data_IF_984058085855
#
_entry.id   IF_984058085855
#
_cell.length_a   1.000
_cell.length_b   1.000
_cell.length_c   1.000
_cell.angle_alpha   90.00
_cell.angle_beta   90.00
_cell.angle_gamma   90.00
#
_symmetry.space_group_name_H-M   'P 1'
#
loop_
_entity.id
_entity.type
_entity.pdbx_description
1 polymer ?
#
# COMPACT_ATOMS: atom_id res chain seq x y z
N UNK A 1 27.72 -22.22 17.57
CA UNK A 1 26.41 -22.21 16.82
C UNK A 1 25.95 -20.84 16.23
N UNK A 2 25.13 -20.90 14.73
CA UNK A 2 25.27 -19.71 13.89
C UNK A 2 23.90 -19.84 13.67
N UNK A 3 22.90 -19.05 14.03
CA UNK A 3 21.43 -19.33 13.41
C UNK A 3 21.46 -17.49 12.51
N UNK A 4 21.07 -17.60 11.16
CA UNK A 4 20.80 -17.29 10.29
C UNK A 4 20.35 -17.79 8.87
N UNK A 5 18.90 -16.56 8.52
CA UNK A 5 18.20 -17.51 7.19
C UNK A 5 18.84 -16.42 5.89
N UNK A 6 18.49 -16.74 4.50
CA UNK A 6 19.30 -17.08 3.45
C UNK A 6 20.56 -17.59 3.29
N UNK A 7 21.27 -16.74 3.09
CA UNK A 7 22.92 -17.36 2.79
C UNK A 7 23.84 -17.15 3.84
N UNK A 8 24.81 -18.48 4.16
CA UNK A 8 25.63 -18.86 5.57
C UNK A 8 26.35 -17.55 5.76
N UNK A 9 26.53 -16.19 5.78
CA UNK A 9 27.77 -15.58 5.60
C UNK A 9 27.86 -15.09 6.70
N UNK A 10 27.33 -15.19 7.82
CA UNK A 10 28.19 -15.02 8.95
C UNK A 10 28.95 -16.10 9.27
N UNK A 11 28.17 -17.97 9.26
CA UNK A 11 29.01 -18.38 9.30
C UNK A 11 30.22 -18.66 8.86
N UNK A 12 30.82 -18.32 7.35
CA UNK A 12 31.58 -18.33 6.71
C UNK A 12 32.43 -17.17 6.85
N UNK A 13 32.33 -15.97 7.25
CA UNK A 13 33.15 -15.51 8.44
C UNK A 13 33.85 -15.57 9.53
N UNK A 14 32.73 -15.99 9.98
CA UNK A 14 33.00 -16.66 11.79
C UNK A 14 34.53 -17.95 11.00
N UNK A 15 33.94 -18.97 10.91
CA UNK A 15 35.25 -20.21 9.89
C UNK A 15 36.38 -19.16 9.89
N UNK A 16 36.08 -17.94 8.67
CA UNK A 16 37.87 -17.41 8.45
C UNK A 16 38.24 -16.74 9.58
N UNK A 17 37.82 -16.17 10.40
CA UNK A 17 38.44 -15.33 11.52
C UNK A 17 38.55 -16.20 12.70
N UNK A 18 37.75 -17.55 13.18
CA UNK A 18 38.45 -18.81 13.36
C UNK A 18 39.51 -19.40 13.43
N UNK A 19 39.82 -19.29 12.07
CA UNK A 19 41.09 -20.14 11.54
C UNK A 19 41.12 -21.48 11.58
N UNK A 20 39.84 -22.28 11.97
CA UNK A 20 40.09 -23.84 12.47
C UNK A 20 40.77 -23.72 14.19
N UNK A 21 40.28 -23.25 14.94
CA UNK A 21 40.82 -22.91 16.38
C UNK A 21 39.60 -23.50 17.19
N UNK A 22 38.27 -22.51 16.90
CA UNK A 22 36.76 -23.21 17.19
C UNK A 22 36.12 -23.72 16.42
N UNK A 23 35.15 -24.73 16.58
CA UNK A 23 34.26 -25.40 16.07
C UNK A 23 32.92 -24.65 15.83
N UNK A 24 32.65 -24.06 14.47
CA UNK A 24 31.48 -23.21 14.19
C UNK A 24 30.24 -24.45 13.66
N UNK A 25 29.01 -24.08 14.33
CA UNK A 25 27.86 -25.50 13.98
C UNK A 25 26.70 -24.22 12.95
N UNK A 26 26.46 -24.37 12.20
CA UNK A 26 25.60 -23.99 11.66
C UNK A 26 24.86 -24.51 10.38
N UNK A 27 24.76 -24.06 9.30
CA UNK A 27 24.49 -24.40 7.76
C UNK A 27 25.26 -25.25 6.97
N UNK A 28 26.31 -25.05 7.18
CA UNK A 28 27.55 -25.66 6.66
C UNK A 28 28.14 -27.31 7.47
N UNK A 29 27.56 -27.00 8.40
CA UNK A 29 27.33 -28.37 9.02
C UNK A 29 26.25 -29.18 9.26
N UNK A 30 25.11 -28.61 8.76
CA UNK A 30 23.96 -29.36 8.92
C UNK A 30 23.30 -29.31 9.91
N UNK A 31 23.17 -28.09 11.02
CA UNK A 31 22.97 -28.08 12.36
C UNK A 31 21.97 -27.30 11.88
N UNK A 32 21.93 -26.59 11.00
CA UNK A 32 20.35 -25.75 10.09
C UNK A 32 20.26 -25.84 9.00
N UNK A 33 18.97 -25.96 8.54
CA UNK A 33 18.45 -26.19 7.19
C UNK A 33 18.79 -24.51 6.47
N UNK A 34 19.61 -25.52 5.51
CA UNK A 34 20.29 -24.30 4.09
C UNK A 34 18.76 -23.38 3.67
N UNK A 35 17.96 -24.09 3.28
CA UNK A 35 16.77 -23.54 2.37
C UNK A 35 15.65 -23.33 3.61
N UNK A 36 14.49 -22.49 3.01
CA UNK A 36 13.19 -22.60 4.03
C UNK A 36 13.27 -21.30 5.13
N UNK A 37 12.27 -20.62 5.48
CA UNK A 37 11.87 -19.82 6.45
C UNK A 37 12.41 -20.56 7.80
N UNK A 38 13.29 -19.88 9.16
CA UNK A 38 13.14 -20.58 9.73
C UNK A 38 12.08 -20.49 10.70
N UNK A 39 11.07 -21.10 11.72
CA UNK A 39 10.61 -21.40 12.39
C UNK A 39 10.94 -21.29 13.61
N UNK A 40 10.25 -20.56 15.03
CA UNK A 40 10.59 -20.65 16.60
C UNK A 40 10.93 -22.02 16.63
N UNK A 41 10.37 -23.04 16.29
CA UNK A 41 10.66 -24.42 16.54
C UNK A 41 11.75 -25.20 16.29
N UNK A 42 12.36 -24.90 14.83
CA UNK A 42 13.48 -25.27 13.96
C UNK A 42 14.46 -24.63 14.97
N UNK A 43 14.60 -23.43 15.26
CA UNK A 43 15.55 -22.69 16.23
C UNK A 43 15.81 -23.05 17.46
N UNK A 44 14.26 -23.06 18.29
CA UNK A 44 14.40 -24.07 19.84
C UNK A 44 14.85 -25.03 19.95
N UNK A 45 14.44 -26.18 18.69
CA UNK A 45 15.11 -27.37 19.03
C UNK A 45 16.80 -27.04 18.37
N UNK A 46 17.20 -26.93 17.50
CA UNK A 46 18.51 -26.62 16.97
C UNK A 46 18.94 -26.16 18.18
N UNK A 47 19.16 -25.02 19.51
CA UNK A 47 19.65 -24.53 19.83
C UNK A 47 19.81 -25.27 21.32
N UNK A 48 18.30 -26.07 21.73
CA UNK A 48 18.46 -26.82 22.76
C UNK A 48 19.45 -28.12 22.53
N UNK A 49 19.52 -28.52 21.34
CA UNK A 49 20.15 -29.89 20.92
C UNK A 49 21.77 -29.38 21.13
N UNK A 50 22.13 -27.81 20.61
CA UNK A 50 23.34 -27.52 20.98
C UNK A 50 23.47 -27.21 22.02
N UNK A 51 23.03 -27.10 22.88
CA UNK A 51 23.42 -26.71 24.59
C UNK A 51 23.07 -27.78 25.12
N UNK A 52 23.08 -29.07 24.63
CA UNK A 52 22.89 -30.53 25.59
C UNK A 52 21.61 -30.34 26.42
N UNK A 53 20.33 -29.46 26.33
CA UNK A 53 18.99 -29.06 27.27
C UNK A 53 18.19 -30.05 26.60
N UNK A 54 17.66 -30.85 27.38
CA UNK A 54 15.89 -31.50 27.24
C UNK A 54 15.25 -30.23 27.34
N UNK A 55 14.32 -30.99 26.46
CA UNK A 55 12.94 -29.56 26.44
C UNK A 55 12.21 -29.95 27.36
N UNK A 56 12.09 -29.70 28.06
CA UNK A 56 10.76 -29.34 29.05
C UNK A 56 9.44 -28.54 28.55
N UNK A 57 8.83 -28.79 27.34
CA UNK A 57 7.47 -28.10 27.24
C UNK A 57 6.68 -28.34 28.23
N UNK A 58 5.95 -27.11 28.84
CA UNK A 58 4.55 -27.30 28.95
C UNK A 58 3.78 -27.46 28.53
N UNK A 59 2.83 -27.93 29.19
CA UNK A 59 1.44 -28.43 28.05
C UNK A 59 0.99 -26.94 27.32
N UNK A 60 0.87 -26.82 26.03
CA UNK A 60 0.86 -24.98 25.75
C UNK A 60 -0.89 -25.23 26.08
N UNK A 61 -0.95 -24.22 26.74
CA UNK A 61 -2.34 -23.87 27.07
C UNK A 61 -3.23 -23.36 25.46
N UNK A 62 -3.94 -23.55 25.68
CA UNK A 62 -4.99 -23.33 24.14
C UNK A 62 -4.71 -21.30 23.62
N UNK A 63 -4.31 -21.44 22.48
CA UNK A 63 -3.94 -20.24 21.76
C UNK A 63 -5.53 -19.19 21.73
N UNK A 64 -5.74 -18.22 22.76
CA UNK A 64 -6.46 -17.25 22.79
C UNK A 64 -7.02 -16.99 21.75
N UNK A 65 -8.31 -16.87 20.89
CA UNK A 65 -8.43 -16.21 20.25
C UNK A 65 -8.12 -15.15 19.51
N UNK A 66 -6.98 -15.05 18.53
CA UNK A 66 -6.53 -13.62 18.47
C UNK A 66 -7.49 -12.34 18.25
N UNK A 67 -7.13 -11.18 18.12
CA UNK A 67 -7.95 -10.21 17.35
C UNK A 67 -7.41 -10.61 15.69
N UNK A 68 -8.36 -9.98 14.93
CA UNK A 68 -7.51 -10.04 13.46
C UNK A 68 -6.97 -8.82 13.03
N UNK A 69 -5.78 -8.83 12.81
CA UNK A 69 -5.17 -7.50 12.23
C UNK A 69 -4.98 -7.44 10.85
N UNK A 70 -6.23 -6.94 9.80
CA UNK A 70 -6.10 -6.67 8.65
C UNK A 70 -4.94 -5.30 8.35
N UNK A 71 -4.24 -5.72 7.33
CA UNK A 71 -3.74 -4.92 6.47
C UNK A 71 -4.04 -3.87 6.21
N UNK A 72 -3.94 -2.20 6.94
CA UNK A 72 -4.93 -1.59 7.16
C UNK A 72 -3.70 0.14 6.62
N UNK A 73 -3.95 0.76 5.54
CA UNK A 73 -3.49 2.21 5.08
C UNK A 73 -3.30 3.46 6.54
N UNK A 74 -2.91 3.77 6.40
CA UNK A 74 -2.45 4.72 7.54
C UNK A 74 -3.27 5.57 7.56
N UNK A 75 -3.72 6.42 8.73
CA UNK A 75 -4.59 7.38 9.11
C UNK A 75 -4.70 8.76 8.04
N UNK A 76 -5.77 9.03 7.38
CA UNK A 76 -5.85 10.07 6.39
C UNK A 76 -4.46 9.60 4.87
N UNK A 77 -4.55 8.42 5.05
CA UNK A 77 -3.18 8.03 3.78
C UNK A 77 -4.23 8.38 2.55
N UNK A 78 -3.29 8.63 1.62
CA UNK A 78 -3.89 9.90 0.50
C UNK A 78 -4.50 8.23 -0.53
N UNK A 79 -3.78 7.31 -0.14
CA UNK A 79 -4.46 6.68 -1.24
C UNK A 79 -5.80 5.76 -1.41
N UNK A 80 -6.38 5.78 0.33
CA UNK A 80 -7.30 5.23 0.54
C UNK A 80 -8.24 6.63 0.03
N UNK A 81 -8.16 7.82 -0.14
CA UNK A 81 -8.98 8.75 -1.10
C UNK A 81 -8.90 8.36 -2.41
N UNK A 82 -7.67 8.61 -3.10
CA UNK A 82 -8.17 8.03 -4.45
C UNK A 82 -8.65 6.64 -4.48
N UNK A 83 -8.60 5.62 -3.70
CA UNK A 83 -9.30 4.34 -3.99
C UNK A 83 -11.06 4.52 -4.10
N UNK A 84 -11.32 5.29 -2.76
CA UNK A 84 -12.77 5.94 -2.36
C UNK A 84 -13.03 6.47 -3.90
N UNK A 85 -12.70 7.38 -4.06
CA UNK A 85 -12.99 8.31 -5.71
C UNK A 85 -13.19 7.17 -6.97
N UNK A 86 -11.93 6.28 -7.12
CA UNK A 86 -12.07 5.66 -8.59
C UNK A 86 -13.30 4.46 -7.67
N UNK A 87 -13.23 4.03 -7.09
CA UNK A 87 -14.40 3.20 -6.83
C UNK A 87 -15.94 4.16 -6.62
N UNK A 88 -16.00 4.95 -6.38
CA UNK A 88 -17.21 5.87 -6.54
C UNK A 88 -17.34 6.27 -8.12
N UNK A 89 -16.71 6.58 -8.65
CA UNK A 89 -16.65 6.80 -10.45
C UNK A 89 -16.88 5.41 -11.44
N UNK A 90 -16.18 4.47 -10.64
CA UNK A 90 -16.36 2.47 -11.00
C UNK A 90 -18.17 2.58 -11.07
N UNK A 91 -18.98 3.01 -9.94
CA UNK A 91 -20.17 2.54 -10.27
C UNK A 91 -20.76 2.90 -11.68
N UNK A 92 -20.60 3.61 -12.49
CA UNK A 92 -21.55 4.31 -13.36
C UNK A 92 -21.10 2.93 -14.89
N UNK A 93 -20.51 2.04 -13.84
CA UNK A 93 -19.60 0.98 -15.25
C UNK A 93 -20.31 -0.45 -14.40
N UNK A 94 -20.70 -1.26 -15.91
CA UNK A 94 -21.24 -2.76 -15.35
C UNK A 94 -19.84 -3.52 -14.75
N UNK A 95 -18.75 -3.46 -15.16
CA UNK A 95 -17.72 -4.43 -14.35
C UNK A 95 -16.25 -3.31 -14.19
N UNK A 96 -15.47 -3.44 -13.56
CA UNK A 96 -14.59 -3.03 -13.42
C UNK A 96 -13.71 -3.47 -12.85
N UNK A 97 -11.81 -4.05 -13.51
CA UNK A 97 -11.28 -4.41 -12.54
C UNK A 97 -10.05 -3.86 -11.93
N UNK A 98 -9.71 -4.03 -10.77
CA UNK A 98 -8.79 -2.97 -10.25
C UNK A 98 -7.43 -3.86 -10.76
N UNK A 99 -6.29 -3.68 -11.33
CA UNK A 99 -5.38 -3.85 -11.22
C UNK A 99 -4.41 -3.05 -10.79
N UNK A 100 -4.19 -4.55 -9.45
CA UNK A 100 -2.90 -3.86 -8.28
C UNK A 100 -1.75 -3.56 -9.09
N UNK A 101 -0.56 -3.30 -7.70
CA UNK A 101 0.93 -3.57 -8.45
C UNK A 101 1.07 -4.00 -6.53
N UNK A 102 2.53 -3.74 -6.59
CA UNK A 102 3.26 -3.95 -5.08
C UNK A 102 3.72 -2.69 -4.71
N UNK A 103 3.13 -2.03 -3.07
CA UNK A 103 3.38 -0.89 -2.78
C UNK A 103 2.21 -0.58 -1.54
N UNK A 104 1.85 0.13 -1.01
CA UNK A 104 1.14 0.85 -0.05
C UNK A 104 0.01 0.50 -0.59
N UNK A 105 -0.06 0.88 -1.82
CA UNK A 105 -1.45 0.59 -3.12
C UNK A 105 -1.75 -0.78 -2.98
N UNK A 106 -0.87 -1.57 -2.66
CA UNK A 106 -1.58 -3.36 -2.26
C UNK A 106 -2.49 -3.41 -1.45
N UNK A 107 -2.71 -2.71 0.01
CA UNK A 107 -3.44 -2.84 0.49
C UNK A 107 -5.16 -2.59 0.57
N UNK A 108 -5.20 -1.62 -0.79
CA UNK A 108 -6.37 -1.43 -1.25
C UNK A 108 -7.21 -3.02 -2.09
N UNK A 109 -6.73 -4.03 -1.78
CA UNK A 109 -7.75 -5.34 -1.70
C UNK A 109 -8.21 -5.76 -0.02
N UNK A 110 -7.94 -5.12 0.41
CA UNK A 110 -8.42 -5.42 2.02
C UNK A 110 -9.95 -4.75 1.99
N UNK A 111 -10.90 -5.38 2.50
CA UNK A 111 -11.80 -4.23 2.92
C UNK A 111 -11.71 -3.11 3.67
N UNK A 112 -12.58 -2.46 3.80
CA UNK A 112 -13.63 -1.94 2.98
C UNK A 112 -13.46 -1.73 1.35
N UNK A 113 -12.42 -1.17 1.36
CA UNK A 113 -11.78 -0.67 -0.06
C UNK A 113 -11.67 -1.65 -0.96
N UNK A 114 -11.28 -2.70 -1.30
CA UNK A 114 -11.90 -3.88 -2.72
C UNK A 114 -11.24 -3.40 -3.67
N UNK A 115 -10.21 -2.41 -4.42
CA UNK A 115 -9.66 -1.88 -4.93
C UNK A 115 -8.56 -2.38 -5.51
N UNK A 116 -8.30 -3.81 -5.25
CA UNK A 116 -7.27 -4.71 -5.80
C UNK A 116 -7.83 -5.51 -6.26
N UNK A 117 -7.92 -6.51 -7.02
CA UNK A 117 -8.09 -7.19 -7.58
C UNK A 117 -7.14 -8.53 -7.98
N UNK A 118 -5.99 -7.86 -8.63
CA UNK A 118 -5.04 -8.80 -8.98
C UNK A 118 -3.55 -7.75 -8.41
N UNK A 119 -2.35 -8.92 -8.06
CA UNK A 119 -1.05 -8.19 -7.64
C UNK A 119 -0.17 -9.00 -7.61
N UNK A 120 0.67 -9.12 -8.30
CA UNK A 120 1.56 -10.04 -8.84
C UNK A 120 3.16 -9.04 -8.75
N UNK A 121 4.05 -8.40 -9.03
CA UNK A 121 5.17 -8.03 -8.84
C UNK A 121 5.03 -6.47 -9.28
N UNK A 122 6.14 -5.98 -8.95
CA UNK A 122 6.38 -4.10 -8.96
C UNK A 122 6.09 -4.26 -10.87
N UNK A 123 5.23 -3.56 -10.71
CA UNK A 123 5.62 -2.78 -12.46
C UNK A 123 4.07 -3.67 -13.58
N UNK A 124 3.29 -5.00 -12.62
CA UNK A 124 2.75 -5.45 -13.47
C UNK A 124 1.40 -5.01 -13.69
N UNK A 125 1.13 -4.17 -12.64
CA UNK A 125 -0.45 -3.61 -12.87
C UNK A 125 -0.96 -3.13 -13.68
N UNK A 126 -0.21 -2.35 -14.77
CA UNK A 126 -0.46 -2.56 -16.07
C UNK A 126 -0.46 -3.19 -17.18
N UNK A 127 0.32 -3.86 -17.26
CA UNK A 127 0.25 -5.09 -18.00
C UNK A 127 -0.61 -6.10 -18.17
N UNK A 128 -1.11 -6.25 -17.05
CA UNK A 128 -2.60 -6.99 -16.52
C UNK A 128 -3.83 -6.35 -17.02
N UNK A 129 -3.61 -5.16 -16.63
CA UNK A 129 -4.73 -4.48 -17.24
C UNK A 129 -5.16 -5.00 -18.75
N UNK A 130 -4.22 -4.43 -19.52
CA UNK A 130 -4.05 -4.79 -20.64
C UNK A 130 -4.41 -6.37 -20.85
N UNK A 131 -3.94 -7.48 -20.56
CA UNK A 131 -4.57 -8.47 -20.57
C UNK A 131 -5.91 -8.82 -20.63
N UNK A 132 -6.21 -8.25 -19.45
CA UNK A 132 -7.64 -8.35 -18.67
C UNK A 132 -8.32 -7.74 -19.68
N UNK A 133 -8.21 -6.77 -20.10
CA UNK A 133 -8.71 -5.79 -21.12
C UNK A 133 -9.25 -6.69 -22.45
N UNK A 134 -8.21 -7.09 -22.53
CA UNK A 134 -8.20 -8.01 -24.63
C UNK A 134 -9.08 -9.21 -24.30
N UNK A 135 -8.81 -9.98 -22.55
CA UNK A 135 -9.92 -11.21 -22.13
C UNK A 135 -11.38 -11.16 -22.18
N UNK A 136 -11.83 -9.97 -21.25
CA UNK A 136 -12.84 -9.50 -20.37
C UNK A 136 -13.62 -8.14 -21.30
N UNK A 137 -14.25 -8.47 -22.77
CA UNK A 137 -14.95 -7.41 -23.67
C UNK A 137 -15.70 -6.83 -22.59
N UNK A 138 -15.73 -5.18 -22.76
CA UNK A 138 -16.53 -4.64 -22.36
C UNK A 138 -16.13 -4.25 -20.64
N UNK A 139 -15.24 -4.84 -20.02
CA UNK A 139 -14.84 -4.71 -18.61
C UNK A 139 -13.76 -2.93 -18.96
N UNK A 140 -14.03 -2.41 -17.72
CA UNK A 140 -12.95 -1.20 -17.70
C UNK A 140 -11.90 -2.04 -16.50
N UNK A 141 -10.62 -1.81 -17.01
CA UNK A 141 -9.64 -1.79 -15.79
C UNK A 141 -9.42 -0.69 -15.25
N UNK A 142 -8.40 -0.52 -14.35
CA UNK A 142 -7.96 0.58 -13.78
C UNK A 142 -6.31 -0.04 -13.08
N UNK A 143 -5.58 0.43 -13.89
CA UNK A 143 -4.28 -0.12 -13.17
C UNK A 143 -3.61 0.76 -11.75
N UNK A 144 -3.53 0.82 -11.07
CA UNK A 144 -3.07 1.27 -9.78
C UNK A 144 -1.37 0.77 -9.49
N UNK A 145 -0.44 2.22 -9.81
CA UNK A 145 0.77 2.13 -9.48
C UNK A 145 1.52 3.23 -8.76
N UNK A 146 2.40 2.86 -7.67
CA UNK A 146 3.03 4.04 -6.87
C UNK A 146 3.52 4.64 -7.97
N UNK A 147 4.23 5.97 -7.87
CA UNK A 147 5.07 6.96 -8.28
C UNK A 147 6.77 6.08 -8.30
N UNK A 148 7.06 5.31 -7.43
CA UNK A 148 8.09 4.74 -7.02
C UNK A 148 7.84 3.63 -8.53
N UNK A 149 7.30 2.57 -8.17
CA UNK A 149 7.04 1.45 -9.08
C UNK A 149 7.15 2.37 -10.77
N UNK A 150 6.34 3.21 -10.93
CA UNK A 150 5.94 3.79 -11.93
C UNK A 150 7.71 4.46 -12.53
N UNK A 151 8.41 4.64 -11.59
CA UNK A 151 9.27 5.25 -12.30
C UNK A 151 10.61 3.74 -12.50
N UNK A 152 10.39 2.45 -11.43
CA UNK A 152 11.03 1.64 -11.52
C UNK A 152 11.00 0.27 -12.89
N UNK A 153 9.68 0.22 -12.81
CA UNK A 153 9.03 -0.41 -14.41
C UNK A 153 7.86 -0.24 -14.95
N UNK A 154 6.94 0.61 -14.33
CA UNK A 154 6.20 0.83 -15.34
C UNK A 154 5.89 1.33 -16.38
N UNK A 155 6.44 2.40 -16.34
CA UNK A 155 6.95 3.09 -18.26
C UNK A 155 6.88 2.24 -19.40
N UNK A 156 7.77 1.13 -19.45
CA UNK A 156 7.66 0.32 -20.67
C UNK A 156 6.00 -0.17 -20.72
N UNK A 157 5.31 -0.68 -19.38
CA UNK A 157 3.73 -0.95 -19.56
C UNK A 157 2.73 -0.04 -19.73
N UNK A 158 3.32 1.09 -19.83
CA UNK A 158 2.39 2.63 -20.35
C UNK A 158 2.78 2.78 -22.09
N UNK A 159 4.07 2.29 -22.19
CA UNK A 159 4.75 2.58 -23.87
C UNK A 159 3.59 1.59 -24.96
N UNK A 160 3.91 0.08 -23.87
CA UNK A 160 2.77 -0.81 -24.65
C UNK A 160 1.24 -0.51 -24.86
N UNK A 161 0.24 -0.19 -23.90
CA UNK A 161 -0.79 0.28 -23.86
C UNK A 161 -0.86 1.59 -24.60
N UNK A 162 0.34 2.53 -24.95
CA UNK A 162 -0.41 3.60 -26.04
C UNK A 162 0.11 2.64 -27.59
N UNK A 163 1.18 2.06 -27.90
CA UNK A 163 1.47 1.13 -28.99
C UNK A 163 0.27 0.73 -29.26
N UNK A 164 -0.34 -0.49 -28.73
CA UNK A 164 -1.56 -1.06 -28.87
C UNK A 164 -3.08 0.07 -28.73
N UNK A 165 -2.95 1.08 -28.30
CA UNK A 165 -4.21 1.56 -27.78
C UNK A 165 -5.10 0.97 -27.16
N UNK A 166 -4.56 0.82 -26.03
CA UNK A 166 -5.49 -0.56 -25.10
C UNK A 166 -6.29 0.35 -23.97
N UNK A 167 -7.52 0.18 -24.41
CA UNK A 167 -8.43 0.74 -23.16
C UNK A 167 -8.68 0.76 -21.54
N UNK A 168 -7.16 1.40 -21.35
CA UNK A 168 -7.57 1.60 -19.88
C UNK A 168 -6.69 2.70 -18.95
N UNK A 169 -7.31 2.78 -17.85
CA UNK A 169 -7.27 3.55 -17.09
C UNK A 169 -5.96 3.24 -15.45
N UNK A 170 -4.63 3.90 -15.98
CA UNK A 170 -3.36 4.32 -15.65
C UNK A 170 -3.47 4.85 -14.20
N UNK A 171 -3.74 4.75 -12.97
CA UNK A 171 -4.01 5.50 -11.76
C UNK A 171 -2.24 5.44 -11.09
N UNK A 172 -1.83 6.56 -11.41
CA UNK A 172 -0.56 6.75 -10.46
C UNK A 172 -0.43 7.41 -9.22
N UNK A 173 -0.45 7.02 -7.93
CA UNK A 173 -0.44 7.13 -6.63
C UNK A 173 0.75 8.20 -6.52
N UNK A 174 0.95 9.17 -6.82
CA UNK A 174 1.80 10.22 -6.36
C UNK A 174 2.35 10.62 -4.86
N UNK A 175 2.74 10.17 -4.20
CA UNK A 175 2.53 9.89 -2.60
C UNK A 175 4.46 10.65 -2.13
N UNK A 176 5.04 10.85 -2.93
CA UNK A 176 6.60 11.40 -3.48
C UNK A 176 7.68 10.50 -1.86
N UNK A 177 6.93 9.09 -2.21
CA UNK A 177 7.95 8.69 -1.02
C UNK A 177 8.00 6.91 -1.85
N UNK A 178 8.58 5.99 -1.41
CA UNK A 178 8.99 4.81 -1.78
C UNK A 178 8.51 4.38 -0.58
N UNK A 179 7.49 4.27 0.23
CA UNK A 179 6.90 4.51 1.81
C UNK A 179 6.63 2.77 2.63
N UNK A 180 6.51 1.58 1.52
CA UNK A 180 6.20 0.57 1.72
C UNK A 180 7.34 -0.48 2.46
N UNK A 181 8.76 0.50 1.94
CA UNK A 181 9.97 -0.59 2.37
C UNK A 181 11.20 0.93 3.38
N UNK A 182 10.24 1.86 3.79
CA UNK A 182 10.90 2.52 4.68
C UNK A 182 11.62 3.57 3.84
N UNK A 183 11.14 4.42 3.10
CA UNK A 183 10.71 5.43 2.47
C UNK A 183 12.39 6.02 1.63
N UNK A 184 12.44 5.08 1.10
CA UNK A 184 13.81 5.36 0.12
C UNK A 184 13.41 6.36 -1.13
N UNK A 185 14.63 7.11 -1.18
CA UNK A 185 14.51 8.32 -1.96
C UNK A 185 13.68 7.70 -4.01
N UNK A 186 13.53 8.33 -5.10
CA UNK A 186 13.10 7.56 -6.46
C UNK A 186 13.10 8.89 -6.76
N UNK A 187 13.22 8.43 -8.54
CA UNK A 187 13.61 9.81 -9.59
C UNK A 187 12.77 10.81 -9.66
N UNK A 188 11.16 10.67 -8.78
CA UNK A 188 10.44 12.04 -8.29
C UNK A 188 10.68 12.92 -7.13
N UNK A 189 11.49 12.28 -6.40
CA UNK A 189 11.74 12.80 -5.01
C UNK A 189 13.02 14.14 -4.83
N UNK A 190 13.85 14.04 -5.93
CA UNK A 190 14.84 15.23 -5.75
C UNK A 190 16.20 15.06 -5.51
N UNK A 191 16.12 13.48 -4.95
CA UNK A 191 17.24 12.87 -3.95
C UNK A 191 18.16 11.60 -4.70
N UNK A 192 19.16 11.45 -5.09
CA UNK A 192 19.72 10.08 -4.79
C UNK A 192 19.87 8.93 -3.86
N UNK A 193 20.09 7.96 -4.56
CA UNK A 193 20.30 7.00 -3.43
C UNK A 193 21.39 7.45 -2.14
N UNK A 194 22.35 8.30 -2.45
CA UNK A 194 22.99 8.57 -1.82
C UNK A 194 22.30 10.15 -0.19
N UNK A 195 21.47 10.36 -1.45
CA UNK A 195 20.74 11.32 -0.12
C UNK A 195 21.22 12.88 -0.78
N UNK A 196 22.10 13.16 -2.19
CA UNK A 196 22.04 14.00 -2.92
C UNK A 196 21.14 14.54 -3.96
N UNK A 197 20.85 16.13 -3.92
CA UNK A 197 20.15 16.51 -4.60
C UNK A 197 20.24 16.25 -5.90
N UNK A 198 18.94 16.02 -6.57
CA UNK A 198 18.80 15.50 -7.70
C UNK A 198 17.38 16.48 -8.69
N UNK A 199 17.22 16.43 -9.91
CA UNK A 199 16.43 17.04 -10.60
C UNK A 199 15.42 15.85 -10.31
N UNK A 200 13.89 16.11 -9.87
CA UNK A 200 13.25 15.52 -9.62
C UNK A 200 12.44 15.19 -11.32
N UNK A 201 12.38 14.06 -11.37
CA UNK A 201 11.18 13.85 -12.73
C UNK A 201 9.64 14.03 -12.87
N UNK A 202 9.19 14.12 -13.63
CA UNK A 202 7.78 14.54 -13.34
C UNK A 202 6.63 13.71 -14.14
N UNK A 203 6.23 13.10 -13.55
CA UNK A 203 5.20 11.80 -13.95
C UNK A 203 4.00 12.24 -14.89
N UNK A 204 3.75 13.52 -14.69
CA UNK A 204 2.70 13.68 -16.07
C UNK A 204 3.07 13.71 -17.67
N UNK A 205 4.74 14.59 -17.46
CA UNK A 205 6.11 15.12 -18.53
C UNK A 205 6.06 13.47 -19.10
N UNK A 206 6.49 12.35 -18.26
CA UNK A 206 6.97 11.50 -19.06
C UNK A 206 5.36 10.49 -19.83
N UNK A 207 4.19 10.67 -18.80
CA UNK A 207 3.28 10.04 -19.63
C UNK A 207 2.67 10.49 -20.83
N UNK A 208 2.79 12.14 -21.08
CA UNK A 208 2.81 12.84 -22.18
C UNK A 208 3.92 12.19 -23.16
N UNK A 209 4.84 12.25 -23.22
CA UNK A 209 6.19 11.85 -23.75
C UNK A 209 6.22 10.32 -24.07
N UNK A 210 5.38 9.22 -23.69
CA UNK A 210 5.26 7.78 -24.18
C UNK A 210 3.43 8.17 -24.71
N UNK A 211 3.08 9.22 -25.12
CA UNK A 211 1.97 9.26 -25.95
C UNK A 211 0.25 8.83 -25.22
N UNK A 212 0.37 9.01 -23.95
CA UNK A 212 -0.73 9.49 -23.10
C UNK A 212 -1.52 10.86 -23.40
N UNK A 213 -2.57 10.66 -23.83
CA UNK A 213 -3.36 12.11 -24.22
C UNK A 213 -4.55 12.78 -23.22
N UNK A 214 -5.02 11.66 -23.05
CA UNK A 214 -5.79 12.02 -21.91
C UNK A 214 -5.39 12.06 -20.27
N UNK A 215 -4.82 12.79 -19.88
CA UNK A 215 -4.41 13.22 -18.45
C UNK A 215 -5.06 14.29 -17.28
N UNK A 216 -4.72 13.15 -16.21
CA UNK A 216 -5.43 14.30 -15.06
C UNK A 216 -5.00 14.36 -14.08
N UNK A 217 -4.12 15.46 -13.23
CA UNK A 217 -3.42 15.50 -11.94
C UNK A 217 -4.82 16.05 -11.20
N UNK A 218 -4.65 15.28 -9.61
CA UNK A 218 -5.56 15.70 -8.98
C UNK A 218 -5.17 15.90 -7.74
N UNK A 219 -5.64 16.55 -6.71
CA UNK A 219 -5.30 16.00 -5.20
C UNK A 219 -6.40 15.04 -4.61
N UNK A 220 -6.10 13.87 -4.13
CA UNK A 220 -7.16 12.94 -3.86
C UNK A 220 -8.09 13.24 -2.57
N UNK A 221 -7.65 14.60 -1.84
CA UNK A 221 -8.30 14.97 -0.91
C UNK A 221 -8.96 15.85 -1.22
N UNK A 222 -9.50 16.98 -2.73
CA UNK A 222 -10.52 17.40 -3.25
C UNK A 222 -11.09 15.94 -3.96
N UNK A 223 -12.40 15.12 -2.94
CA UNK A 223 -13.04 14.15 -3.56
C UNK A 223 -13.79 14.60 -4.73
N UNK A 224 -14.84 15.00 -5.28
CA UNK A 224 -15.60 15.40 -6.13
C UNK A 224 -14.60 15.68 -7.36
N UNK A 225 -13.72 16.55 -7.33
CA UNK A 225 -12.88 16.63 -8.68
C UNK A 225 -11.82 15.13 -9.25
N UNK A 226 -11.77 14.60 -8.18
CA UNK A 226 -10.73 13.25 -7.72
C UNK A 226 -11.74 12.21 -8.89
N UNK A 227 -13.24 12.24 -7.89
CA UNK A 227 -14.04 11.51 -9.06
C UNK A 227 -14.13 11.79 -10.34
N UNK A 228 -14.55 12.93 -10.51
CA UNK A 228 -14.46 13.36 -11.92
C UNK A 228 -13.49 12.74 -12.36
N UNK A 229 -12.34 13.59 -12.13
CA UNK A 229 -10.97 12.90 -13.06
C UNK A 229 -11.21 11.18 -13.71
N UNK A 230 -11.05 10.32 -12.89
CA UNK A 230 -11.39 9.09 -12.74
C UNK A 230 -12.63 8.78 -13.41
N UNK A 231 -14.02 8.97 -13.38
CA UNK A 231 -14.99 9.27 -14.26
C UNK A 231 -14.74 9.37 -15.51
N UNK A 232 -13.57 10.30 -16.19
CA UNK A 232 -13.59 11.08 -17.69
C UNK A 232 -12.24 10.32 -18.44
N UNK A 233 -11.66 9.54 -17.22
CA UNK A 233 -10.73 8.87 -17.48
C UNK A 233 -11.18 7.44 -18.07
N UNK A 234 -11.78 6.87 -17.60
CA UNK A 234 -12.75 5.70 -17.60
C UNK A 234 -13.57 5.91 -18.57
N UNK A 235 -14.02 6.79 -19.05
CA UNK A 235 -14.80 7.31 -20.29
C UNK A 235 -14.40 7.36 -21.31
N UNK A 236 -12.97 7.96 -21.51
CA UNK A 236 -11.84 7.86 -22.54
C UNK A 236 -12.15 6.34 -23.21
N UNK A 237 -11.84 6.58 -24.37
CA UNK A 237 -11.36 5.42 -25.36
C UNK A 237 -9.85 5.19 -25.85
N UNK A 238 -8.80 4.23 -25.08
CA UNK A 238 -7.92 4.42 -24.99
C UNK A 238 -7.45 4.58 -23.83
N UNK A 239 -5.76 5.11 -23.65
CA UNK A 239 -4.96 4.40 -22.71
C UNK A 239 -5.00 5.67 -22.08
N UNK A 240 -5.80 5.99 -20.56
CA UNK A 240 -5.91 7.42 -19.93
C UNK A 240 -4.78 7.31 -18.90
N UNK A 241 -4.79 8.39 -18.28
CA UNK A 241 -4.09 8.31 -17.03
C UNK A 241 -4.97 9.38 -15.40
N UNK A 242 -4.86 9.39 -14.84
CA UNK A 242 -4.79 9.85 -13.43
C UNK A 242 -3.67 9.83 -12.32
N UNK A 243 -3.25 11.38 -12.20
CA UNK A 243 -2.35 11.02 -11.12
C UNK A 243 -2.62 11.91 -9.97
N UNK A 244 -2.92 10.99 -8.97
CA UNK A 244 -3.38 11.38 -7.76
C UNK A 244 -2.16 11.74 -6.44
N UNK A 245 -2.00 13.23 -6.43
CA UNK A 245 -0.94 13.60 -6.05
C UNK A 245 -1.17 14.07 -4.58
N UNK A 246 -0.50 13.51 -3.30
CA UNK A 246 -0.92 14.18 -2.22
C UNK A 246 0.68 13.47 -1.16
N UNK A 247 1.46 14.27 -0.50
CA UNK A 247 2.21 13.49 0.51
C UNK A 247 2.51 12.42 1.30
N UNK A 248 2.89 11.30 1.61
CA UNK A 248 2.39 10.09 2.44
C UNK A 248 2.58 10.75 3.63
N UNK A 249 1.66 10.83 4.71
CA UNK A 249 0.93 11.09 6.07
C UNK A 249 2.77 10.91 7.09
N UNK A 250 3.70 9.92 6.80
CA UNK A 250 4.93 9.85 7.16
C UNK A 250 5.63 11.00 6.42
N UNK A 251 5.36 11.87 5.69
CA UNK A 251 6.51 12.87 5.06
C UNK A 251 5.72 14.52 5.56
N UNK A 252 4.62 14.32 6.32
CA UNK A 252 4.12 15.60 7.18
C UNK A 252 3.85 15.67 8.06
N UNK A 253 3.63 16.66 8.83
CA UNK A 253 3.40 16.98 10.54
C UNK A 253 1.69 17.07 10.42
N UNK A 254 1.40 16.13 11.77
CA UNK A 254 0.17 16.45 12.04
C UNK A 254 -0.35 17.54 12.28
N UNK A 255 -1.98 17.56 11.51
CA UNK A 255 -2.31 19.27 11.27
C UNK A 255 -2.95 19.38 12.73
N UNK A 256 -2.85 20.75 12.91
CA UNK A 256 -3.65 21.39 14.39
C UNK A 256 -4.69 20.76 14.24
N UNK A 257 -5.61 20.56 13.55
CA UNK A 257 -6.97 19.85 13.77
C UNK A 257 -7.08 18.74 13.52
N UNK A 258 -8.22 18.17 14.20
CA UNK A 258 -8.75 16.88 13.96
C UNK A 258 -10.23 16.92 13.47
N UNK A 259 -10.37 15.52 13.10
CA UNK A 259 -12.18 15.27 12.61
C UNK A 259 -12.43 14.58 14.35
N UNK A 260 -14.08 15.55 14.28
CA UNK A 260 -14.49 14.94 16.00
C UNK A 260 -16.21 14.48 15.38
N UNK A 261 -16.60 13.22 15.97
CA UNK A 261 -18.02 13.20 15.72
C UNK A 261 -19.00 13.36 16.72
N UNK A 262 -19.57 14.30 16.51
CA UNK A 262 -20.95 15.54 17.20
C UNK A 262 -22.31 13.96 17.73
N UNK A 263 -22.94 14.72 18.20
CA UNK A 263 -24.32 14.08 18.45
C UNK A 263 -25.22 13.72 17.21
N UNK A 264 -25.45 14.36 16.19
CA UNK A 264 -25.77 14.22 15.27
C UNK A 264 -25.54 13.20 14.23
N UNK A 265 -24.43 11.96 15.09
CA UNK A 265 -24.43 10.57 14.38
C UNK A 265 -25.32 9.80 14.58
N UNK A 266 -25.83 9.12 13.73
CA UNK A 266 -27.19 7.91 13.41
C UNK A 266 -26.26 6.67 13.96
N UNK A 267 -25.11 6.64 13.65
CA UNK A 267 -24.53 4.99 14.64
C UNK A 267 -24.74 4.19 12.55
N UNK A 268 -24.38 4.53 11.71
CA UNK A 268 -24.75 4.22 10.28
C UNK A 268 -23.81 3.29 9.78
N UNK A 269 -22.72 3.62 10.70
CA UNK A 269 -21.28 3.28 10.03
C UNK A 269 -20.77 3.41 8.77
N UNK A 270 -21.30 4.16 7.93
CA UNK A 270 -20.79 4.19 6.94
C UNK A 270 -19.50 4.66 5.94
N UNK A 271 -18.78 5.75 6.85
CA UNK A 271 -17.44 6.21 7.01
C UNK A 271 -17.04 4.93 7.45
N UNK A 272 -16.90 4.37 8.15
CA UNK A 272 -15.98 2.76 8.60
C UNK A 272 -16.00 2.06 7.05
N UNK A 273 -17.45 1.39 7.18
CA UNK A 273 -17.63 0.10 5.77
C UNK A 273 -17.33 0.41 4.92
N UNK A 274 -17.12 2.08 4.48
CA UNK A 274 -16.73 2.56 3.18
C UNK A 274 -15.38 2.74 3.22
N UNK A 275 -14.79 3.67 3.78
CA UNK A 275 -13.13 4.10 4.49
C UNK A 275 -11.90 3.08 4.68
N UNK A 276 -12.40 2.83 5.81
CA UNK A 276 -12.02 1.44 6.54
C UNK A 276 -10.33 2.56 7.44
N UNK A 277 -10.72 3.60 7.62
CA UNK A 277 -9.20 4.88 8.17
C UNK A 277 -9.38 3.95 9.52
N UNK A 278 -8.30 3.72 10.35
CA UNK A 278 -7.61 3.36 11.55
C UNK A 278 -8.22 4.24 12.79
N UNK A 279 -8.48 5.76 11.57
CA UNK A 279 -8.46 6.14 13.27
C UNK A 279 -10.28 6.37 13.48
N UNK A 280 -11.23 5.29 12.88
CA UNK A 280 -12.17 4.88 13.35
C UNK A 280 -12.52 4.02 13.69
N UNK A 281 -13.12 4.32 15.28
CA UNK A 281 -13.93 3.17 15.77
C UNK A 281 -15.24 2.65 16.28
N UNK A 282 -15.60 2.00 16.78
CA UNK A 282 -17.46 1.91 17.04
C UNK A 282 -16.99 2.03 18.66
N UNK A 283 -18.02 3.23 18.84
CA UNK A 283 -18.08 3.54 20.48
C UNK A 283 -19.04 2.86 21.14
N UNK A 284 -19.08 2.47 22.51
CA UNK A 284 -20.20 1.91 23.60
C UNK A 284 -21.06 2.29 23.38
N UNK A 285 -21.54 3.07 22.49
CA UNK A 285 -23.05 3.51 22.51
C UNK A 285 -23.77 3.30 20.70
N UNK A 286 -22.82 2.20 20.24
CA UNK A 286 -22.64 2.24 18.59
C UNK A 286 -22.62 3.15 17.93
N UNK A 287 -22.19 4.41 18.14
CA UNK A 287 -21.85 6.10 17.54
C UNK A 287 -20.51 5.34 16.97
N UNK A 288 -19.79 6.38 15.71
CA UNK A 288 -18.42 5.91 15.39
C UNK A 288 -17.64 7.06 16.46
N UNK A 289 -16.66 6.97 17.00
CA UNK A 289 -15.72 7.72 17.76
C UNK A 289 -14.43 7.90 16.52
N UNK A 290 -13.86 9.00 16.84
CA UNK A 290 -12.40 9.41 15.83
C UNK A 290 -10.89 9.76 16.83
N UNK A 291 -10.54 8.13 16.88
CA UNK A 291 -8.86 9.17 17.43
C UNK A 291 -8.38 10.17 17.10
N UNK A 292 -8.15 11.34 17.76
CA UNK A 292 -7.59 12.36 17.23
C UNK A 292 -6.06 12.23 17.09
N UNK A 293 -5.67 11.15 18.06
CA UNK A 293 -4.07 11.13 18.29
C UNK A 293 -3.57 10.81 16.88
N UNK A 294 -3.95 10.08 16.06
CA UNK A 294 -4.24 9.66 14.81
C UNK A 294 -4.70 10.26 13.51
N UNK A 295 -5.83 11.22 14.43
CA UNK A 295 -6.34 11.85 12.68
C UNK A 295 -5.54 13.21 11.84
N UNK A 296 -5.56 12.53 10.88
CA UNK A 296 -5.08 13.86 9.79
C UNK A 296 -5.57 15.10 9.28
N UNK A 297 -7.00 14.95 9.66
CA UNK A 297 -7.99 16.04 9.48
C UNK A 297 -8.12 16.03 7.80
N UNK A 298 -7.54 14.63 6.99
CA UNK A 298 -7.61 14.26 5.61
C UNK A 298 -9.32 14.84 4.59
N UNK A 299 -10.60 14.95 5.55
CA UNK A 299 -11.80 15.49 5.34
C UNK A 299 -12.64 14.31 4.68
N UNK A 300 -12.31 13.54 4.01
CA UNK A 300 -12.90 12.31 3.20
C UNK A 300 -14.11 11.82 4.10
N UNK A 301 -13.84 11.40 5.25
CA UNK A 301 -15.05 10.95 6.10
C UNK A 301 -16.41 12.15 6.51
N UNK A 302 -15.97 12.72 6.41
CA UNK A 302 -17.06 14.08 5.79
C UNK A 302 -17.87 14.16 4.68
N UNK A 303 -17.43 13.50 3.62
CA UNK A 303 -17.99 13.25 2.29
C UNK A 303 -18.67 12.42 2.18
N UNK A 304 -18.35 11.59 3.22
CA UNK A 304 -19.34 10.24 3.18
C UNK A 304 -20.55 10.00 4.34
N UNK A 305 -20.08 10.66 5.10
CA UNK A 305 -21.31 11.26 6.39
C UNK A 305 -22.78 11.81 5.93
N UNK A 306 -23.77 11.03 5.54
CA UNK A 306 -25.04 11.21 5.10
C UNK A 306 -25.74 12.76 6.12
N UNK A 307 -25.30 12.65 7.32
CA UNK A 307 -25.87 13.80 8.05
C UNK A 307 -24.88 14.80 8.55
N UNK A 308 -23.91 14.83 8.02
CA UNK A 308 -23.04 15.47 8.03
C UNK A 308 -22.82 16.24 9.75
N UNK A 309 -22.42 14.50 10.28
CA UNK A 309 -22.01 14.57 12.02
C UNK A 309 -20.88 14.79 12.44
N UNK A 310 -19.66 14.92 11.22
CA UNK A 310 -18.20 14.80 11.36
C UNK A 310 -17.57 16.28 11.15
N UNK A 311 -17.22 17.12 12.26
CA UNK A 311 -16.62 18.27 12.24
C UNK A 311 -15.50 18.16 12.12
N UNK A 312 -14.50 19.83 11.77
CA UNK A 312 -13.50 19.96 12.08
C UNK A 312 -13.48 20.68 13.58
N UNK A 313 -12.31 19.97 14.66
CA UNK A 313 -11.72 20.59 15.88
C UNK A 313 -10.39 21.11 15.63
N UNK A 314 -9.99 21.93 16.46
CA UNK A 314 -8.57 22.13 16.87
C UNK A 314 -8.27 20.74 17.65
N UNK A 315 -7.43 20.41 17.61
CA UNK A 315 -6.47 19.62 17.89
C UNK A 315 -5.78 19.79 19.71
N UNK A 316 -6.86 19.41 20.49
CA UNK A 316 -5.44 19.83 22.12
C UNK A 316 -4.36 19.31 22.02
N UNK A 317 -3.92 19.67 22.03
CA UNK A 317 -2.31 19.72 22.39
C UNK A 317 -1.65 19.67 23.66
#
# INVERSE_FOLDING_TARGET
MVVEELDPVLEEQLLLVSAGKNEIFGKMTGDMPYNGEYSFESIKNTLLKFAGVESTEPAMAGIPKLPVRPPVLCAGCPHRASFYAAKTAAKNFQKTVYCGDIGCYTLGNAAPLNTVDTCLCMGAGITIAQGIKLAENGAKCIAFIGDSTFFHTGIPGVINAVYQNTDITIAVLDNHTTAMTGGQPHPGTGRTAMGLPAKPLDIEKILRACGVEHISTVDPFKYEDTVDAFRSAMEHSGPSAVIAKAPCIALIKLPKSVRRVNEACIGCLKCIKQLGCPAMSVGKDGKVVINESICTDCSICVKVCPVGAIKRVDRNV
#
